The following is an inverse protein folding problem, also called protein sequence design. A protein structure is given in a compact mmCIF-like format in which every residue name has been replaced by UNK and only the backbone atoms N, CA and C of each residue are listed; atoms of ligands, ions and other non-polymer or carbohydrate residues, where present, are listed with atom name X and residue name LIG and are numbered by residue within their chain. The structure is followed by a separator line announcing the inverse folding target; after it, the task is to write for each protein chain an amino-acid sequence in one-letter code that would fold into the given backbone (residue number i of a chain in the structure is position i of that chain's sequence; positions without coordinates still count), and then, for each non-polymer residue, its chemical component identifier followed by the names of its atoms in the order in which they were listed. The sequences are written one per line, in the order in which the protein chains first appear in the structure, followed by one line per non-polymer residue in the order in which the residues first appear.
data_IF_599803217741
#
_entry.id   IF_599803217741
#
_cell.length_a   1.000
_cell.length_b   1.000
_cell.length_c   1.000
_cell.angle_alpha   90.00
_cell.angle_beta   90.00
_cell.angle_gamma   90.00
#
_symmetry.space_group_name_H-M   'P 1'
#
loop_
_entity.id
_entity.type
_entity.pdbx_description
1 polymer ?
#
# COMPACT_ATOMS: atom_id res chain seq x y z
N UNK A 1 -64.70 -9.03 -15.97
CA UNK A 1 -63.35 -8.95 -15.86
C UNK A 1 -62.95 -9.81 -14.29
N UNK A 2 -62.18 -10.89 -14.63
CA UNK A 2 -61.58 -11.54 -13.44
C UNK A 2 -60.74 -11.25 -12.54
N UNK A 3 -60.62 -11.08 -11.17
CA UNK A 3 -59.90 -10.37 -10.53
C UNK A 3 -58.65 -11.41 -10.61
N UNK A 4 -58.33 -12.52 -10.83
CA UNK A 4 -57.47 -13.04 -10.94
C UNK A 4 -55.86 -13.21 -11.96
N UNK A 5 -56.61 -12.41 -13.13
CA UNK A 5 -55.40 -11.88 -14.11
C UNK A 5 -54.81 -10.91 -13.63
N UNK A 6 -55.41 -9.88 -12.93
CA UNK A 6 -53.91 -8.72 -12.64
C UNK A 6 -53.68 -9.69 -11.40
N UNK A 7 -53.99 -10.41 -10.68
CA UNK A 7 -53.34 -10.65 -9.24
C UNK A 7 -52.02 -11.41 -10.25
N UNK A 8 -52.33 -12.30 -11.26
CA UNK A 8 -50.88 -12.90 -11.95
C UNK A 8 -49.78 -11.56 -12.70
N UNK A 9 -50.56 -10.70 -13.25
CA UNK A 9 -49.51 -9.61 -14.31
C UNK A 9 -48.64 -8.84 -12.81
N UNK A 10 -49.35 -8.83 -11.68
CA UNK A 10 -48.46 -8.24 -10.85
C UNK A 10 -47.70 -9.24 -10.19
N UNK A 11 -47.45 -10.57 -10.10
CA UNK A 11 -46.33 -11.42 -9.08
C UNK A 11 -45.41 -11.70 -10.15
N UNK A 12 -45.82 -11.63 -11.50
CA UNK A 12 -45.09 -11.92 -12.95
C UNK A 12 -44.17 -10.34 -13.22
N UNK A 13 -44.70 -9.41 -12.62
CA UNK A 13 -43.53 -8.24 -12.78
C UNK A 13 -42.75 -8.20 -11.35
N UNK A 14 -42.96 -8.26 -10.56
CA UNK A 14 -42.44 -7.78 -9.05
C UNK A 14 -40.85 -9.30 -9.12
N UNK A 15 -41.32 -10.62 -9.70
CA UNK A 15 -40.66 -11.25 -10.18
C UNK A 15 -39.47 -10.78 -11.19
N UNK A 16 -39.78 -10.00 -12.11
CA UNK A 16 -38.80 -9.21 -13.42
C UNK A 16 -38.11 -8.11 -12.86
N UNK A 17 -39.03 -7.40 -12.32
CA UNK A 17 -38.62 -6.63 -11.26
C UNK A 17 -36.91 -6.90 -10.26
N UNK A 18 -37.47 -8.15 -9.39
CA UNK A 18 -36.11 -8.75 -8.91
C UNK A 18 -35.20 -9.07 -9.38
N UNK A 19 -35.37 -10.04 -10.72
CA UNK A 19 -34.27 -10.25 -10.83
C UNK A 19 -33.36 -9.43 -11.92
N UNK A 20 -34.01 -8.26 -12.07
CA UNK A 20 -33.04 -7.30 -12.98
C UNK A 20 -32.67 -6.78 -11.91
N UNK A 21 -32.99 -6.52 -10.94
CA UNK A 21 -32.23 -6.12 -9.50
C UNK A 21 -31.27 -6.92 -9.02
N UNK A 22 -31.55 -8.13 -8.60
CA UNK A 22 -30.12 -9.00 -8.65
C UNK A 22 -29.04 -9.44 -9.70
N UNK A 23 -29.77 -9.11 -10.76
CA UNK A 23 -29.06 -8.93 -11.83
C UNK A 23 -27.99 -7.64 -12.13
N UNK A 24 -28.39 -6.60 -11.68
CA UNK A 24 -27.53 -5.07 -11.59
C UNK A 24 -26.57 -5.02 -10.10
N UNK A 25 -26.79 -6.06 -9.17
CA UNK A 25 -25.72 -5.94 -8.10
C UNK A 25 -24.82 -7.09 -8.35
N UNK A 26 -24.87 -7.77 -9.39
CA UNK A 26 -23.90 -8.95 -9.66
C UNK A 26 -23.00 -8.43 -10.41
N UNK A 27 -23.68 -7.45 -11.20
CA UNK A 27 -22.42 -6.84 -12.25
C UNK A 27 -21.55 -5.48 -11.73
N UNK A 28 -22.37 -5.17 -10.40
CA UNK A 28 -20.49 -4.53 -9.94
C UNK A 28 -19.75 -4.97 -10.03
N UNK A 29 -18.60 -4.61 -10.41
CA UNK A 29 -16.91 -5.24 -10.13
C UNK A 29 -16.83 -5.09 -8.66
N UNK A 30 -16.46 -5.85 -8.11
CA UNK A 30 -15.93 -5.27 -6.90
C UNK A 30 -14.36 -5.15 -6.99
N UNK A 31 -14.57 -3.99 -7.68
CA UNK A 31 -13.24 -3.23 -7.71
C UNK A 31 -12.25 -3.51 -6.52
N UNK A 32 -11.85 -4.75 -6.56
CA UNK A 32 -10.69 -4.67 -5.76
C UNK A 32 -9.47 -3.99 -5.24
N UNK A 33 -9.61 -2.94 -4.11
CA UNK A 33 -8.82 -1.95 -4.27
C UNK A 33 -7.01 -2.79 -4.57
N UNK A 34 -6.43 -2.28 -5.63
CA UNK A 34 -5.60 -3.05 -5.69
C UNK A 34 -3.90 -2.79 -4.66
N UNK A 35 -3.86 -3.53 -3.86
CA UNK A 35 -3.29 -3.16 -2.98
C UNK A 35 -1.65 -3.23 -3.70
N UNK A 36 -0.95 -2.01 -3.94
CA UNK A 36 0.48 -2.40 -4.09
C UNK A 36 1.55 -2.60 -3.06
N UNK A 37 2.62 -3.94 -3.62
CA UNK A 37 2.90 -4.42 -2.11
C UNK A 37 4.38 -4.16 -2.73
N UNK A 38 5.38 -3.68 -1.65
CA UNK A 38 6.75 -3.68 -2.29
C UNK A 38 7.52 -4.37 -1.40
N UNK A 39 7.93 -5.33 -1.51
CA UNK A 39 9.16 -6.65 -0.75
C UNK A 39 10.46 -6.28 -1.06
N UNK A 40 11.20 -5.90 0.33
CA UNK A 40 12.67 -5.52 -0.02
C UNK A 40 13.47 -6.57 0.86
N UNK A 41 14.68 -7.18 0.57
CA UNK A 41 15.34 -8.02 1.14
C UNK A 41 16.93 -7.44 1.13
N UNK A 42 17.59 -7.60 2.47
CA UNK A 42 19.05 -7.05 2.97
C UNK A 42 19.34 -7.90 3.32
N UNK A 43 21.18 -7.71 3.52
CA UNK A 43 22.07 -7.81 4.50
C UNK A 43 22.47 -7.03 6.12
N UNK A 44 22.02 -6.62 6.95
CA UNK A 44 22.17 -6.18 8.08
C UNK A 44 23.77 -6.35 8.28
N UNK A 45 24.45 -5.46 9.30
CA UNK A 45 25.52 -5.54 9.46
C UNK A 45 26.31 -6.47 9.82
N UNK A 46 25.62 -7.92 10.89
CA UNK A 46 25.86 -8.87 11.25
C UNK A 46 25.91 -9.81 9.74
N UNK A 47 25.70 -9.93 9.03
CA UNK A 47 25.54 -10.37 7.18
C UNK A 47 24.36 -10.99 7.38
N UNK A 48 23.22 -11.04 8.50
CA UNK A 48 21.95 -11.50 8.83
C UNK A 48 21.12 -11.04 7.60
N UNK A 49 20.43 -12.14 7.44
CA UNK A 49 19.17 -11.69 5.85
C UNK A 49 18.13 -11.17 6.56
N UNK A 50 17.39 -9.94 6.26
CA UNK A 50 15.99 -9.03 6.82
C UNK A 50 15.48 -8.97 5.17
N UNK A 51 14.18 -8.65 5.61
CA UNK A 51 13.01 -8.87 5.06
C UNK A 51 12.34 -7.45 5.43
N UNK A 52 12.09 -6.79 4.35
CA UNK A 52 10.27 -5.71 4.86
C UNK A 52 9.55 -5.32 3.68
N UNK A 53 8.39 -5.61 4.37
CA UNK A 53 7.06 -5.61 3.10
C UNK A 53 6.25 -3.85 3.42
N UNK A 54 6.15 -3.10 2.17
CA UNK A 54 5.77 -2.09 2.79
C UNK A 54 4.36 -2.02 1.77
N UNK A 55 3.15 -1.33 2.11
CA UNK A 55 2.04 -1.39 0.95
C UNK A 55 1.13 -0.21 1.35
N UNK A 56 0.54 0.25 -0.08
CA UNK A 56 -0.14 1.40 0.03
C UNK A 56 -1.46 0.64 -0.58
N UNK A 57 -2.99 1.20 -0.64
CA UNK A 57 -4.25 0.77 -0.52
C UNK A 57 -4.68 0.68 -1.93
N UNK A 58 -3.76 2.08 -2.63
CA UNK A 58 -3.98 2.16 -4.29
C UNK A 58 -2.19 2.75 -4.69
N UNK A 59 -2.16 3.10 -5.98
CA UNK A 59 -1.48 4.03 -6.53
C UNK A 59 -1.17 5.21 -6.76
N UNK A 60 -2.63 5.54 -6.04
CA UNK A 60 -2.61 7.38 -5.88
C UNK A 60 -2.35 7.44 -3.81
N UNK A 61 -2.38 6.30 -3.39
CA UNK A 61 -2.03 6.88 -1.95
C UNK A 61 -0.42 7.29 -1.67
N UNK A 62 -0.60 8.57 -1.19
CA UNK A 62 0.78 9.12 -0.73
C UNK A 62 1.91 8.49 -0.09
N UNK A 63 1.28 7.58 0.63
CA UNK A 63 1.57 6.98 1.80
C UNK A 63 1.73 5.49 1.91
N UNK A 64 2.88 4.91 1.90
CA UNK A 64 3.31 2.93 2.43
C UNK A 64 3.69 3.11 3.79
N UNK A 65 2.72 1.74 4.14
CA UNK A 65 2.70 1.48 5.75
C UNK A 65 3.72 0.63 5.72
N UNK A 66 4.80 0.04 6.86
CA UNK A 66 4.91 -1.39 7.12
C UNK A 66 4.14 -2.46 7.51
N UNK A 67 3.77 -3.30 6.76
CA UNK A 67 3.10 -4.34 6.89
C UNK A 67 3.50 -5.42 8.05
N UNK A 68 4.58 -5.02 8.63
CA UNK A 68 4.94 -5.69 9.47
C UNK A 68 4.94 -4.94 10.96
N UNK A 69 4.32 -3.98 10.96
CA UNK A 69 4.52 -2.70 12.03
C UNK A 69 3.57 -2.12 11.03
N UNK A 70 2.48 -2.09 11.25
CA UNK A 70 1.10 -0.98 11.23
C UNK A 70 0.81 -0.22 11.89
N UNK A 71 1.38 -0.39 13.15
CA UNK A 71 1.27 1.27 13.80
C UNK A 71 2.64 2.08 13.84
N UNK A 72 3.82 1.05 13.03
CA UNK A 72 4.78 2.47 12.62
C UNK A 72 4.99 3.78 12.01
N UNK A 73 5.78 4.50 12.49
CA UNK A 73 5.45 5.79 11.25
C UNK A 73 5.33 5.55 9.78
N UNK A 74 4.47 5.98 8.89
CA UNK A 74 4.13 6.13 7.39
C UNK A 74 5.46 6.59 6.83
N UNK A 75 5.45 5.68 5.83
CA UNK A 75 6.21 6.50 4.44
C UNK A 75 6.09 6.91 3.72
N UNK A 76 6.18 8.39 3.66
CA UNK A 76 5.39 9.23 2.24
C UNK A 76 6.79 9.55 1.22
N UNK A 77 5.47 9.26 -0.20
CA UNK A 77 6.11 9.38 -1.37
C UNK A 77 6.31 10.87 -1.57
N UNK A 78 7.94 10.91 -2.06
CA UNK A 78 8.35 12.20 -2.12
C UNK A 78 8.16 12.46 -3.61
N UNK A 79 8.75 11.58 -4.08
CA UNK A 79 8.69 11.17 -6.18
C UNK A 79 8.07 9.58 -6.62
N UNK A 80 7.77 9.88 -7.30
CA UNK A 80 7.64 8.46 -8.16
C UNK A 80 7.22 8.82 -9.31
N UNK A 81 7.99 8.29 -10.19
CA UNK A 81 8.14 8.04 -11.66
C UNK A 81 8.02 6.25 -12.35
N UNK A 82 8.12 6.39 -13.55
CA UNK A 82 7.68 4.67 -14.28
C UNK A 82 9.23 4.29 -13.82
N UNK A 83 10.16 4.75 -13.38
CA UNK A 83 12.14 4.50 -12.91
C UNK A 83 11.83 4.28 -11.90
N UNK A 84 11.23 5.02 -10.97
CA UNK A 84 12.22 5.05 -9.64
C UNK A 84 10.55 5.35 -8.35
N UNK A 85 10.75 5.18 -7.55
CA UNK A 85 10.18 5.73 -6.28
C UNK A 85 11.55 6.25 -5.01
N UNK A 86 10.84 7.21 -4.35
CA UNK A 86 11.33 8.11 -3.39
C UNK A 86 10.64 8.21 -2.45
N UNK A 87 10.92 7.78 -1.41
CA UNK A 87 9.78 7.30 -0.01
C UNK A 87 10.83 7.99 1.45
N UNK A 88 9.93 8.74 2.26
CA UNK A 88 10.74 9.55 3.06
C UNK A 88 9.67 8.86 4.57
N UNK A 89 10.96 8.84 5.57
CA UNK A 89 10.02 8.44 6.92
C UNK A 89 10.97 9.77 7.61
N UNK A 90 10.10 9.96 8.56
CA UNK A 90 10.94 10.75 9.76
C UNK A 90 10.70 9.82 11.23
N UNK A 91 11.72 9.73 11.91
CA UNK A 91 11.27 9.03 13.52
C UNK A 91 11.66 9.65 14.59
N UNK A 92 11.11 9.91 15.34
CA UNK A 92 11.75 10.56 16.82
C UNK A 92 12.01 8.94 17.18
N UNK A 93 13.39 8.97 17.79
CA UNK A 93 14.07 8.22 18.79
C UNK A 93 15.13 8.95 19.82
N UNK A 94 14.63 8.34 20.97
CA UNK A 94 15.60 8.27 22.01
C UNK A 94 16.69 8.15 21.46
N UNK A 95 17.54 9.21 21.80
CA UNK A 95 19.20 8.70 21.66
C UNK A 95 19.59 9.69 22.97
N UNK A 96 20.49 9.38 23.58
CA UNK A 96 21.20 9.93 24.92
C UNK A 96 20.46 11.03 25.80
N UNK A 97 19.54 10.24 26.04
CA UNK A 97 18.23 10.55 27.03
C UNK A 97 17.51 11.68 26.43
N UNK A 98 17.98 12.16 24.75
CA UNK A 98 16.69 13.04 24.12
C UNK A 98 16.22 12.71 23.15
N UNK A 99 15.19 13.32 22.76
CA UNK A 99 14.46 12.94 21.23
C UNK A 99 15.00 13.10 20.28
N UNK A 100 15.88 12.53 19.43
CA UNK A 100 16.23 12.99 18.10
C UNK A 100 15.51 12.45 17.02
N UNK A 101 15.35 13.60 16.21
CA UNK A 101 15.10 13.11 14.58
C UNK A 101 15.83 12.53 13.62
N UNK A 102 14.98 10.84 13.70
CA UNK A 102 15.49 10.03 12.45
C UNK A 102 15.13 10.48 11.15
N UNK A 103 15.50 10.75 10.10
CA UNK A 103 15.21 10.77 8.94
C UNK A 103 15.45 9.71 7.97
N UNK A 104 14.56 9.23 7.14
CA UNK A 104 15.15 8.14 6.52
C UNK A 104 14.54 8.57 5.12
N UNK A 105 15.88 8.25 3.79
CA UNK A 105 15.04 8.62 2.56
C UNK A 105 15.68 6.99 2.16
N UNK A 106 14.24 6.52 1.41
CA UNK A 106 14.26 5.35 0.76
C UNK A 106 14.19 5.43 -1.13
N UNK A 107 15.61 5.61 -1.65
CA UNK A 107 15.56 5.43 -3.55
C UNK A 107 15.50 3.52 -3.44
N UNK A 108 14.42 3.72 -4.55
CA UNK A 108 14.14 2.13 -5.54
C UNK A 108 13.92 2.46 -6.60
N UNK A 109 15.16 1.71 -7.52
CA UNK A 109 14.82 1.52 -8.73
C UNK A 109 13.93 0.70 -9.05
N UNK A 110 12.51 0.76 -10.05
CA UNK A 110 11.28 -0.11 -10.47
C UNK A 110 12.20 -1.06 -11.50
N UNK A 111 13.07 -0.68 -11.99
CA UNK A 111 13.50 -1.49 -13.31
C UNK A 111 14.36 -2.71 -12.87
N UNK A 112 15.50 -2.24 -11.79
CA UNK A 112 16.49 -3.37 -11.30
C UNK A 112 16.25 -4.32 -10.06
N UNK A 113 15.06 -3.23 -8.98
CA UNK A 113 15.01 -3.52 -8.04
C UNK A 113 15.58 -2.82 -6.61
N UNK A 114 17.12 -2.46 -7.22
CA UNK A 114 17.80 -2.18 -6.31
C UNK A 114 17.28 -0.88 -5.68
N UNK A 115 17.86 -1.17 -4.57
CA UNK A 115 17.60 -0.24 -3.55
C UNK A 115 18.59 0.81 -2.24
N UNK A 116 18.53 1.47 -1.81
CA UNK A 116 19.04 2.19 -1.16
C UNK A 116 18.18 2.95 0.28
N UNK A 117 18.45 2.88 1.41
CA UNK A 117 18.17 3.75 2.26
C UNK A 117 19.36 4.31 2.73
N UNK A 118 18.99 5.91 2.54
CA UNK A 118 20.07 6.94 3.45
C UNK A 118 19.24 6.92 4.96
N UNK A 119 20.27 7.13 6.23
CA UNK A 119 19.96 7.22 7.09
C UNK A 119 20.49 8.68 7.92
N UNK A 120 19.95 10.01 8.19
CA UNK A 120 20.19 11.11 8.86
C UNK A 120 20.01 11.28 10.18
N UNK A 121 20.87 11.52 10.86
CA UNK A 121 20.81 11.99 12.23
C UNK A 121 20.93 13.60 11.98
N UNK A 122 19.80 14.60 12.66
CA UNK A 122 20.24 15.89 12.90
C UNK A 122 20.85 16.57 11.42
N UNK A 123 20.09 15.99 10.38
CA UNK A 123 20.71 16.71 8.91
C UNK A 123 22.02 15.90 8.76
N UNK A 124 22.75 14.80 9.64
CA UNK A 124 24.13 14.62 9.28
C UNK A 124 23.85 13.21 8.93
N UNK A 125 24.19 12.69 8.04
CA UNK A 125 24.42 11.51 6.78
C UNK A 125 25.13 10.41 8.49
N UNK A 126 24.71 9.48 8.74
CA UNK A 126 24.48 7.75 9.54
C UNK A 126 25.17 7.07 8.67
N UNK A 127 24.60 6.66 7.84
CA UNK A 127 24.72 5.68 7.00
C UNK A 127 23.68 5.14 5.63
N UNK A 128 24.33 4.34 4.61
CA UNK A 128 23.28 3.60 3.84
C UNK A 128 23.22 2.07 3.65
N UNK A 129 21.74 1.56 3.81
CA UNK A 129 21.60 0.17 3.36
C UNK A 129 21.28 0.08 2.29
N UNK A 130 21.66 -1.05 1.77
CA UNK A 130 21.43 -1.33 0.14
C UNK A 130 21.06 -2.77 -0.11
N UNK A 131 20.36 -3.30 -0.91
CA UNK A 131 19.42 -4.15 -0.99
C UNK A 131 18.57 -4.49 -2.53
N UNK A 132 18.19 -5.48 -2.25
CA UNK A 132 16.86 -5.48 -3.57
C UNK A 132 15.43 -5.68 -3.09
N UNK A 133 14.67 -4.95 -3.98
CA UNK A 133 13.01 -5.06 -3.84
C UNK A 133 12.65 -5.78 -5.02
N UNK A 134 11.22 -6.37 -4.61
CA UNK A 134 10.71 -6.51 -5.39
C UNK A 134 8.84 -5.79 -5.62
N UNK A 135 8.32 -5.57 -6.56
CA UNK A 135 7.12 -4.87 -6.80
C UNK A 135 6.27 -5.76 -7.53
N UNK A 136 4.74 -5.81 -6.55
CA UNK A 136 3.69 -6.48 -6.89
C UNK A 136 2.71 -5.68 -7.02
#
# INVERSE_FOLDING_TARGET
MEPFAFLIILLTMKKKLLIVFFGHLLLYPLAGYATEIITCSFRDSQSAYREFMLQRTTDKDPTFKDANNADGPLWKVMSEDDSKFILFREMLKPIEKERKSVYTLFFIDKKSGDFRFRNYLHAEYVNTIRGNCRLK
#
